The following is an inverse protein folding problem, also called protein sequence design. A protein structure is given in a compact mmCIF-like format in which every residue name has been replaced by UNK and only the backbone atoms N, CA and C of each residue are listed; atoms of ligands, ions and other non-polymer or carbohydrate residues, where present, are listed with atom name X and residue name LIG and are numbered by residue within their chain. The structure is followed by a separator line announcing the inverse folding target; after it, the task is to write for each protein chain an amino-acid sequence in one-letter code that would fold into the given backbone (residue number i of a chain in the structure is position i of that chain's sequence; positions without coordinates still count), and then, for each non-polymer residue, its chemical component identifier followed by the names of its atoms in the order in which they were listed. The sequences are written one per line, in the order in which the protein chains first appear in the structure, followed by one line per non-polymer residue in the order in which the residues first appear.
data_IF_102627343956
#
_entry.id   IF_102627343956
#
_cell.length_a   1.000
_cell.length_b   1.000
_cell.length_c   1.000
_cell.angle_alpha   90.00
_cell.angle_beta   90.00
_cell.angle_gamma   90.00
#
_symmetry.space_group_name_H-M   'P 1'
#
loop_
_entity.id
_entity.type
_entity.pdbx_description
1 polymer ?
#
# COMPACT_ATOMS: atom_id res chain seq x y z
N UNK A 1 -15.85 -7.64 9.92
CA UNK A 1 -14.91 -6.06 9.99
C UNK A 1 -15.89 -4.95 10.32
N UNK A 2 -16.16 -4.41 11.79
CA UNK A 2 -16.79 -3.97 12.15
C UNK A 2 -15.76 -2.97 13.22
N UNK A 3 -15.24 -2.94 13.21
CA UNK A 3 -13.80 -1.66 13.71
C UNK A 3 -12.63 -1.73 12.65
N UNK A 4 -12.02 -0.21 13.22
CA UNK A 4 -11.23 0.29 12.67
C UNK A 4 -9.91 -0.48 12.47
N UNK A 5 -10.31 -1.04 13.87
CA UNK A 5 -9.06 -2.00 14.51
C UNK A 5 -8.71 -3.32 13.63
N UNK A 6 -10.23 -3.76 13.26
CA UNK A 6 -9.70 -5.46 12.75
C UNK A 6 -9.79 -4.90 11.40
N UNK A 7 -9.93 -3.74 10.50
CA UNK A 7 -9.88 -3.48 9.22
C UNK A 7 -8.13 -2.76 9.19
N UNK A 8 -7.81 -2.32 10.25
CA UNK A 8 -5.87 -2.37 10.21
C UNK A 8 -5.44 -3.45 10.47
N UNK A 9 -5.72 -4.27 11.04
CA UNK A 9 -5.20 -5.84 11.60
C UNK A 9 -5.20 -6.39 9.96
N UNK A 10 -6.61 -6.65 8.89
CA UNK A 10 -6.61 -7.40 7.88
C UNK A 10 -5.86 -6.51 7.10
N UNK A 11 -5.34 -5.45 6.82
CA UNK A 11 -4.81 -4.73 5.90
C UNK A 11 -2.95 -5.09 6.26
N UNK A 12 -2.56 -5.03 7.40
CA UNK A 12 -1.24 -4.98 7.62
C UNK A 12 -1.12 -6.40 7.03
N UNK A 13 -2.14 -7.65 7.51
CA UNK A 13 -1.57 -8.87 7.11
C UNK A 13 -1.73 -9.07 5.43
N UNK A 14 -2.85 -8.55 4.54
CA UNK A 14 -2.83 -7.70 3.19
C UNK A 14 -1.32 -7.66 3.23
N UNK A 15 -1.38 -6.62 2.97
CA UNK A 15 0.04 -6.24 2.37
C UNK A 15 1.67 -6.55 3.00
N UNK A 16 1.42 -7.67 3.84
CA UNK A 16 2.50 -8.56 4.42
C UNK A 16 3.53 -7.23 5.17
N UNK A 17 3.54 -6.97 5.93
CA UNK A 17 4.50 -5.93 6.60
C UNK A 17 4.13 -5.95 7.52
N UNK A 18 5.28 -5.88 8.67
CA UNK A 18 5.32 -5.89 10.30
C UNK A 18 5.02 -4.60 10.93
N UNK A 19 4.59 -4.73 11.98
CA UNK A 19 4.24 -3.99 13.07
C UNK A 19 5.19 -3.15 13.14
N UNK A 20 6.81 -3.77 13.52
CA UNK A 20 7.52 -2.92 13.22
C UNK A 20 7.71 -1.77 11.99
N UNK A 21 7.64 -2.63 10.81
CA UNK A 21 7.74 -1.53 9.56
C UNK A 21 7.01 -0.48 9.50
N UNK A 22 5.75 -0.80 10.17
CA UNK A 22 4.74 0.33 9.77
C UNK A 22 4.97 1.27 11.24
N UNK A 23 5.75 1.10 12.76
CA UNK A 23 5.83 1.99 13.69
C UNK A 23 6.89 2.91 13.32
N UNK A 24 7.80 2.53 12.05
CA UNK A 24 9.08 3.43 11.93
C UNK A 24 8.30 4.14 10.73
N UNK A 25 7.56 3.91 10.43
CA UNK A 25 7.29 4.82 9.06
C UNK A 25 6.28 5.49 9.67
N UNK A 26 5.39 5.34 10.60
CA UNK A 26 4.87 6.15 11.22
C UNK A 26 5.31 7.62 12.53
N UNK A 27 6.19 6.63 12.81
CA UNK A 27 7.28 7.33 13.95
C UNK A 27 6.75 7.04 15.61
N UNK A 28 6.04 6.12 15.50
CA UNK A 28 5.93 5.56 16.95
C UNK A 28 6.79 4.13 17.46
N UNK A 29 6.57 3.68 18.13
CA UNK A 29 7.26 2.71 18.63
C UNK A 29 6.18 1.57 18.41
N UNK A 30 6.96 0.19 18.20
CA UNK A 30 5.97 -0.94 17.57
C UNK A 30 4.86 -1.23 18.77
N UNK A 31 4.86 -1.27 20.10
CA UNK A 31 3.76 -1.34 20.91
C UNK A 31 2.74 -0.46 20.70
N UNK A 32 2.88 0.74 20.54
CA UNK A 32 1.99 1.50 19.95
C UNK A 32 1.02 0.90 19.14
N UNK A 33 1.40 0.21 17.67
CA UNK A 33 0.50 -0.66 17.01
C UNK A 33 -0.08 -1.65 17.57
N UNK A 34 0.47 -2.22 18.95
CA UNK A 34 -0.23 -3.42 19.22
C UNK A 34 -1.52 -2.79 19.77
N UNK A 35 -1.03 -1.74 20.13
CA UNK A 35 -2.50 -1.30 21.29
C UNK A 35 -3.40 -0.89 20.49
N UNK A 36 -3.59 -0.44 19.14
CA UNK A 36 -4.13 -0.20 18.15
C UNK A 36 -4.67 -1.43 18.05
N UNK A 37 -3.77 -2.76 17.93
CA UNK A 37 -4.65 -3.81 17.00
C UNK A 37 -5.76 -4.66 18.25
N UNK A 38 -5.31 -4.24 19.39
CA UNK A 38 -5.73 -4.95 20.20
C UNK A 38 -7.32 -4.20 21.29
N UNK A 39 -7.63 -3.51 20.16
CA UNK A 39 -8.78 -1.91 20.79
C UNK A 39 -8.66 -1.70 21.77
N UNK A 40 -7.16 -1.79 22.55
CA UNK A 40 -7.01 -0.97 23.68
C UNK A 40 -7.29 0.35 23.24
N UNK A 41 -6.74 0.93 22.00
CA UNK A 41 -6.95 2.89 21.97
C UNK A 41 -8.13 2.70 21.06
N UNK A 42 -9.00 3.65 21.77
CA UNK A 42 -9.96 3.79 21.14
C UNK A 42 -10.04 4.74 19.50
N UNK A 43 -9.09 5.59 19.31
CA UNK A 43 -9.20 6.68 17.90
C UNK A 43 -7.85 6.23 17.91
N UNK A 44 -7.27 6.88 16.83
CA UNK A 44 -5.93 7.31 15.83
C UNK A 44 -5.93 8.52 15.54
N UNK A 45 -4.75 9.66 15.57
CA UNK A 45 -4.73 10.55 15.42
C UNK A 45 -4.83 10.87 14.10
N UNK A 46 -5.19 12.22 13.42
CA UNK A 46 -5.32 12.21 12.08
C UNK A 46 -4.47 11.89 11.41
N UNK A 47 -2.85 12.37 11.73
CA UNK A 47 -1.37 12.61 11.70
C UNK A 47 -1.59 10.91 11.63
N UNK A 48 -1.30 10.23 12.29
CA UNK A 48 -1.20 8.48 12.36
C UNK A 48 -1.80 7.88 11.32
N UNK A 49 -3.01 8.62 11.17
CA UNK A 49 -4.66 7.52 10.43
C UNK A 49 -3.49 8.08 9.26
N UNK A 50 -3.38 8.98 8.85
CA UNK A 50 -3.27 9.51 7.09
C UNK A 50 -1.46 8.73 6.52
N UNK A 51 -0.25 8.87 7.83
CA UNK A 51 0.65 8.44 7.93
C UNK A 51 0.86 6.43 7.55
N UNK A 52 -0.15 5.94 8.16
CA UNK A 52 -1.09 4.60 8.04
C UNK A 52 -1.32 4.18 6.92
N UNK A 53 -2.40 5.07 6.24
CA UNK A 53 -3.05 4.67 4.69
C UNK A 53 -2.12 4.66 3.93
N UNK A 54 -0.96 6.14 4.13
CA UNK A 54 -0.12 5.84 3.11
C UNK A 54 1.28 4.76 2.65
N UNK A 55 1.03 4.28 4.27
CA UNK A 55 2.04 3.08 4.06
C UNK A 55 1.69 2.22 3.46
N UNK A 56 -0.01 1.64 3.82
CA UNK A 56 -0.78 0.68 3.70
C UNK A 56 -1.12 0.59 2.09
N UNK A 57 -1.10 2.09 1.65
CA UNK A 57 -2.06 1.78 0.02
C UNK A 57 -3.40 1.67 0.32
N UNK A 58 -3.90 2.09 1.39
CA UNK A 58 -5.59 1.81 1.31
C UNK A 58 -6.21 3.41 1.71
N UNK A 59 -7.55 3.86 1.34
CA UNK A 59 -8.07 4.21 1.86
C UNK A 59 -8.37 5.05 3.22
N UNK A 60 -8.99 6.11 3.75
CA UNK A 60 -8.89 6.58 5.15
C UNK A 60 -10.32 5.86 5.21
N UNK A 61 -11.37 6.39 4.00
CA UNK A 61 -12.27 5.80 4.52
C UNK A 61 -12.98 4.81 4.74
N UNK A 62 -12.34 3.43 3.96
CA UNK A 62 -12.36 2.36 4.24
C UNK A 62 -12.11 2.19 5.79
N UNK A 63 -10.16 2.71 5.97
CA UNK A 63 -10.46 2.22 7.45
C UNK A 63 -11.22 2.71 8.38
N UNK A 64 -11.27 3.73 8.54
CA UNK A 64 -12.05 4.43 9.87
C UNK A 64 -13.58 4.19 9.57
N UNK A 65 -14.17 4.56 8.31
CA UNK A 65 -15.90 4.67 8.24
C UNK A 65 -16.22 2.79 7.49
N UNK A 66 -15.56 1.90 7.18
CA UNK A 66 -15.38 0.86 6.16
C UNK A 66 -16.56 0.95 5.25
N UNK A 67 -16.36 2.25 4.58
CA UNK A 67 -17.15 2.86 3.34
C UNK A 67 -16.18 2.77 2.24
N UNK A 68 -16.19 2.18 0.77
CA UNK A 68 -15.77 2.55 0.10
C UNK A 68 -14.44 1.33 -0.59
N UNK A 69 -13.83 1.51 -1.16
CA UNK A 69 -12.76 0.28 -1.41
C UNK A 69 -11.44 0.50 -0.56
N UNK A 70 -10.57 -0.85 -0.02
CA UNK A 70 -9.71 -0.53 0.63
C UNK A 70 -8.42 -0.06 -0.16
N UNK A 71 -8.21 -0.41 -1.40
CA UNK A 71 -7.61 0.05 -2.15
C UNK A 71 -7.63 1.75 -2.94
N UNK A 72 -6.38 1.97 -2.74
CA UNK A 72 -6.54 3.73 -3.44
C UNK A 72 -6.80 3.61 -5.35
N UNK A 73 -8.04 3.10 -5.69
CA UNK A 73 -7.98 2.97 -6.86
C UNK A 73 -7.49 3.72 -7.93
N UNK A 74 -7.45 5.25 -7.68
CA UNK A 74 -7.20 6.14 -8.35
C UNK A 74 -5.27 6.57 -8.65
N UNK A 75 -4.84 6.41 -7.02
CA UNK A 75 -3.87 7.22 -7.55
C UNK A 75 -2.32 6.51 -7.25
N UNK A 76 -2.82 4.87 -8.14
CA UNK A 76 -1.68 4.13 -8.20
C UNK A 76 -0.67 4.25 -7.29
N UNK A 77 -1.22 4.73 -5.92
CA UNK A 77 -0.73 3.82 -4.84
C UNK A 77 0.47 4.04 -4.97
N UNK A 78 0.56 3.48 -3.28
CA UNK A 78 2.13 3.41 -2.73
C UNK A 78 3.17 2.49 -3.82
N UNK A 79 2.59 1.92 -4.61
CA UNK A 79 3.76 0.64 -5.55
C UNK A 79 4.21 1.72 -6.62
N UNK A 80 3.55 2.32 -6.86
CA UNK A 80 3.89 3.78 -7.94
C UNK A 80 5.02 4.83 -7.46
N UNK A 81 4.22 4.88 -6.64
CA UNK A 81 5.51 6.32 -6.11
C UNK A 81 6.66 5.09 -5.52
N UNK A 82 6.43 4.06 -4.88
CA UNK A 82 8.27 3.52 -4.53
C UNK A 82 8.53 3.23 -5.81
N UNK A 83 7.84 2.42 -7.13
CA UNK A 83 8.81 2.38 -8.04
C UNK A 83 9.05 4.40 -9.17
N UNK A 84 8.66 5.21 -8.44
CA UNK A 84 9.33 6.12 -9.03
C UNK A 84 10.55 6.74 -8.08
N UNK A 85 10.66 6.54 -6.62
CA UNK A 85 11.52 6.49 -6.02
C UNK A 85 12.86 5.69 -6.08
N UNK A 86 12.84 4.67 -6.42
CA UNK A 86 13.37 3.57 -6.51
C UNK A 86 14.21 4.17 -8.31
N UNK A 87 13.46 4.48 -9.17
CA UNK A 87 14.00 4.76 -10.03
C UNK A 87 14.77 6.25 -10.62
N UNK A 88 14.52 7.06 -9.97
CA UNK A 88 14.95 8.13 -9.19
C UNK A 88 16.41 8.14 -8.63
N UNK A 89 16.93 6.83 -7.87
CA UNK A 89 18.18 6.59 -7.20
C UNK A 89 18.47 5.74 -8.23
N UNK A 90 18.45 5.40 -8.81
CA UNK A 90 19.32 4.67 -10.07
C UNK A 90 20.33 5.43 -11.29
N UNK A 91 21.43 5.57 -11.10
CA UNK A 91 22.55 6.06 -12.10
C UNK A 91 21.87 5.95 -13.84
N UNK A 92 22.49 7.02 -14.16
CA UNK A 92 21.89 7.31 -15.28
C UNK A 92 21.86 5.60 -16.80
N UNK A 93 22.56 4.79 -16.65
CA UNK A 93 23.04 3.94 -17.55
C UNK A 93 22.42 3.40 -16.65
N UNK A 94 22.13 3.01 -15.95
CA UNK A 94 20.61 1.90 -15.35
C UNK A 94 19.37 2.29 -15.97
N UNK A 95 19.14 3.51 -15.62
CA UNK A 95 17.97 4.00 -15.79
C UNK A 95 17.69 3.41 -17.58
N UNK A 96 17.96 3.07 -18.44
CA UNK A 96 18.02 2.75 -19.71
C UNK A 96 17.62 1.12 -19.61
N UNK A 97 18.07 0.03 -18.65
CA UNK A 97 18.15 -1.05 -18.27
C UNK A 97 16.56 -0.81 -17.75
N UNK A 98 16.10 0.32 -16.89
CA UNK A 98 14.57 -0.06 -16.15
C UNK A 98 13.80 0.15 -17.14
N UNK A 99 13.51 0.83 -18.39
CA UNK A 99 13.10 1.71 -18.87
C UNK A 99 12.31 0.07 -19.93
N UNK A 100 13.40 -0.36 -20.61
CA UNK A 100 13.59 -1.27 -21.26
C UNK A 100 12.69 -2.77 -20.34
N UNK A 101 12.89 -2.73 -19.16
CA UNK A 101 12.17 -4.01 -18.24
C UNK A 101 11.11 -3.40 -18.34
N UNK A 102 10.51 -2.34 -18.28
CA UNK A 102 9.44 -1.66 -18.11
C UNK A 102 7.87 -1.66 -19.01
N UNK A 103 8.75 -1.18 -20.29
CA UNK A 103 8.29 -1.93 -21.44
C UNK A 103 8.17 -3.18 -22.17
N UNK A 104 9.05 -4.72 -21.67
CA UNK A 104 8.68 -5.48 -21.55
C UNK A 104 7.33 -5.97 -20.91
N UNK A 105 7.17 -5.36 -19.23
CA UNK A 105 6.22 -5.81 -18.42
C UNK A 105 5.00 -5.06 -19.20
N UNK A 106 5.41 -4.20 -19.87
CA UNK A 106 3.61 -3.27 -20.61
C UNK A 106 3.61 -4.38 -21.50
N UNK A 107 4.12 -4.95 -22.48
CA UNK A 107 3.80 -5.93 -23.37
C UNK A 107 3.46 -6.77 -23.03
N UNK A 108 4.19 -7.80 -22.26
CA UNK A 108 3.43 -9.08 -21.66
C UNK A 108 2.27 -8.85 -20.85
N UNK A 109 1.83 -7.23 -19.98
CA UNK A 109 0.34 -7.13 -19.40
C UNK A 109 -0.39 -7.30 -20.47
N UNK A 110 -0.09 -6.10 -21.98
CA UNK A 110 -1.46 -6.35 -22.84
C UNK A 110 -1.22 -7.97 -23.36
N UNK A 111 -0.26 -8.71 -23.78
CA UNK A 111 -0.56 -10.16 -24.02
C UNK A 111 -1.57 -10.77 -22.71
N UNK A 112 -1.10 -10.70 -21.61
CA UNK A 112 -2.30 -11.60 -21.59
C UNK A 112 -3.49 -11.20 -20.87
N UNK A 113 -4.03 -9.19 -21.52
CA UNK A 113 -5.23 -9.11 -21.88
C UNK A 113 -5.79 -9.58 -22.80
N UNK A 114 -5.21 -9.41 -23.77
CA UNK A 114 -5.44 -9.86 -25.42
C UNK A 114 -6.23 -11.68 -24.82
N UNK A 115 -5.32 -12.12 -24.48
CA UNK A 115 -5.62 -13.69 -24.45
C UNK A 115 -6.68 -13.74 -23.38
N UNK A 116 -6.74 -12.74 -22.10
CA UNK A 116 -8.38 -12.75 -21.37
C UNK A 116 -9.40 -12.58 -22.19
N UNK A 117 -9.49 -11.72 -22.97
CA UNK A 117 -10.37 -11.63 -23.82
C UNK A 117 -10.72 -12.44 -24.70
N UNK A 118 -9.40 -13.30 -25.66
CA UNK A 118 -9.94 -14.37 -26.73
C UNK A 118 -10.34 -15.30 -26.13
N UNK A 119 -10.01 -15.85 -24.77
CA UNK A 119 -10.41 -17.48 -23.62
C UNK A 119 -11.91 -17.23 -23.12
N UNK A 120 -12.43 -16.12 -23.32
CA UNK A 120 -13.87 -16.14 -23.47
C UNK A 120 -14.91 -16.02 -24.48
#
# INVERSE_FOLDING_TARGET
MNTWQTRLKYAIEMRAVTKLALAKHVGIKAPSVSAWLSSKSKTMSAEHGIAVCEFLGITQEWLFLGKGSMDEVKNDTYKRKVLTQLAAELPEFAVDEAIRRIADIKEFVETVKKNTVQGQ
#
